data_IF_170226585793
#
_entry.id   IF_170226585793
#
_cell.length_a   1.000
_cell.length_b   1.000
_cell.length_c   1.000
_cell.angle_alpha   90.00
_cell.angle_beta   90.00
_cell.angle_gamma   90.00
#
_symmetry.space_group_name_H-M   'P 1'
#
loop_
_entity.id
_entity.type
_entity.pdbx_description
1 polymer ?
#
# COMPACT_ATOMS: atom_id res chain seq x y z
N UNK A 1 12.23 -14.15 4.17
CA UNK A 1 11.50 -13.59 3.60
C UNK A 1 10.13 -13.80 3.54
N UNK A 2 9.50 -12.66 2.91
CA UNK A 2 8.07 -12.79 2.81
C UNK A 2 7.62 -11.43 2.10
N UNK A 3 6.54 -11.75 1.17
CA UNK A 3 5.66 -10.82 0.35
C UNK A 3 4.37 -10.51 1.03
N UNK A 4 3.86 -9.64 1.25
CA UNK A 4 2.78 -9.27 1.38
C UNK A 4 2.02 -8.44 0.50
N UNK A 5 0.70 -8.95 0.28
CA UNK A 5 0.16 -8.62 -1.01
C UNK A 5 -1.09 -7.58 -0.29
N UNK A 6 -1.43 -6.20 -0.47
CA UNK A 6 -2.51 -5.82 0.09
C UNK A 6 -3.37 -5.42 -1.00
N UNK A 7 -4.65 -6.37 -0.80
CA UNK A 7 -6.07 -6.19 -1.54
C UNK A 7 -6.81 -5.22 -1.04
N UNK A 8 -7.57 -4.64 -1.80
CA UNK A 8 -9.10 -4.16 -2.17
C UNK A 8 -10.07 -4.97 -2.41
N UNK A 9 -11.46 -5.12 -1.58
CA UNK A 9 -12.56 -6.02 -2.29
C UNK A 9 -13.50 -4.60 -2.08
N UNK A 10 -13.45 -3.96 -3.44
CA UNK A 10 -14.37 -2.93 -3.53
C UNK A 10 -15.87 -2.68 -3.54
N UNK A 11 -16.79 -3.79 -3.57
CA UNK A 11 -17.75 -4.19 -3.17
C UNK A 11 -18.33 -4.37 -1.92
N UNK A 12 -17.60 -4.43 -1.00
CA UNK A 12 -17.92 -4.68 0.33
C UNK A 12 -17.87 -3.23 1.05
N UNK A 13 -17.13 -2.07 0.24
CA UNK A 13 -17.58 -0.62 0.25
C UNK A 13 -18.46 0.00 0.11
N UNK A 14 -18.71 -0.22 -1.37
CA UNK A 14 -19.85 0.49 -2.72
C UNK A 14 -20.68 -0.25 -2.11
N UNK A 15 -21.38 -1.16 -0.68
CA UNK A 15 -22.41 -1.47 -0.64
C UNK A 15 -22.43 -0.39 0.61
N UNK A 16 -21.81 0.04 1.31
CA UNK A 16 -22.05 0.71 2.40
C UNK A 16 -21.57 2.42 2.19
N UNK A 17 -21.25 2.88 1.19
CA UNK A 17 -21.01 4.33 0.56
C UNK A 17 -21.15 4.76 -1.00
N UNK A 18 -21.64 3.41 -1.27
CA UNK A 18 -21.87 4.13 -2.96
C UNK A 18 -20.79 4.19 -3.58
N UNK A 19 -20.86 5.08 -4.89
CA UNK A 19 -19.87 4.92 -5.57
C UNK A 19 -18.25 5.33 -4.99
N UNK A 20 -18.53 5.90 -4.14
CA UNK A 20 -17.28 6.39 -3.60
C UNK A 20 -16.37 5.35 -2.69
N UNK A 21 -16.97 4.17 -2.40
CA UNK A 21 -16.67 3.14 -1.76
C UNK A 21 -15.43 2.24 -2.26
N UNK A 22 -15.55 2.32 -3.93
CA UNK A 22 -14.33 1.88 -4.68
C UNK A 22 -13.10 2.64 -4.10
N UNK A 23 -13.49 3.87 -3.94
CA UNK A 23 -12.54 4.79 -3.44
C UNK A 23 -11.52 4.87 -2.30
N UNK A 24 -12.45 4.80 -1.45
CA UNK A 24 -12.47 4.18 0.25
C UNK A 24 -11.57 3.00 0.22
N UNK A 25 -12.09 1.98 -0.47
CA UNK A 25 -11.43 0.57 -0.37
C UNK A 25 -10.28 0.73 -0.86
N UNK A 26 -9.36 1.47 -1.95
CA UNK A 26 -8.42 1.53 -2.30
C UNK A 26 -7.43 2.02 -1.06
N UNK A 27 -8.22 3.38 -0.84
CA UNK A 27 -7.57 4.21 0.41
C UNK A 27 -6.85 3.31 1.71
N UNK A 28 -7.88 2.17 1.94
CA UNK A 28 -7.84 1.62 3.31
C UNK A 28 -7.05 0.54 3.26
N UNK A 29 -6.65 -0.40 1.86
CA UNK A 29 -5.36 -1.13 1.54
C UNK A 29 -4.18 -0.47 1.71
N UNK A 30 -4.03 0.86 0.89
CA UNK A 30 -3.24 1.61 1.28
C UNK A 30 -2.37 2.04 2.11
N UNK A 31 -3.49 2.84 2.99
CA UNK A 31 -3.17 2.45 5.08
C UNK A 31 -2.57 1.29 5.46
N UNK A 32 -3.55 0.31 5.08
CA UNK A 32 -2.70 -0.92 5.73
C UNK A 32 -1.53 -1.04 5.41
N UNK A 33 -1.18 -0.84 4.14
CA UNK A 33 0.43 -1.45 3.92
C UNK A 33 1.15 -0.39 4.04
N UNK A 34 0.80 1.22 4.40
CA UNK A 34 1.74 2.29 5.07
C UNK A 34 2.31 1.74 6.03
N UNK A 35 1.16 1.36 7.68
CA UNK A 35 1.21 0.52 8.35
C UNK A 35 2.11 -0.33 8.39
N UNK A 36 2.10 -1.79 7.73
CA UNK A 36 3.08 -2.00 7.69
C UNK A 36 4.22 -2.34 7.64
N UNK A 37 4.72 -1.13 6.58
CA UNK A 37 5.79 -0.49 6.06
C UNK A 37 7.01 0.22 7.27
N UNK A 38 5.76 0.98 8.24
CA UNK A 38 6.32 1.57 9.23
C UNK A 38 7.02 0.54 10.43
N UNK A 39 5.70 -0.84 10.67
CA UNK A 39 6.47 -1.72 11.34
C UNK A 39 7.18 -2.95 11.03
N UNK A 40 7.39 -2.81 9.67
CA UNK A 40 9.10 -3.34 8.98
C UNK A 40 10.06 -2.74 9.47
N UNK A 41 10.03 -1.23 9.03
CA UNK A 41 11.14 -0.42 9.80
C UNK A 41 11.57 -0.51 11.38
N UNK A 42 10.46 -0.81 11.96
CA UNK A 42 10.50 -0.53 13.35
C UNK A 42 11.31 -1.92 13.94
N UNK A 43 11.02 -2.66 13.22
CA UNK A 43 11.73 -4.45 13.64
C UNK A 43 13.12 -4.69 12.78
N UNK A 44 13.76 -3.39 12.50
CA UNK A 44 14.75 -3.63 11.82
C UNK A 44 14.85 -4.23 10.34
N UNK A 45 13.85 -4.48 9.43
CA UNK A 45 13.77 -4.90 8.69
C UNK A 45 13.54 -4.04 7.01
N UNK A 46 13.67 -4.41 6.19
CA UNK A 46 14.04 -3.76 4.88
C UNK A 46 12.50 -4.12 4.21
N UNK A 47 11.82 -3.43 3.15
CA UNK A 47 10.78 -3.23 2.83
C UNK A 47 10.85 -2.80 0.90
N UNK A 48 10.52 -3.01 0.09
CA UNK A 48 10.19 -1.65 -0.93
C UNK A 48 8.66 -1.59 -0.80
N UNK A 49 7.85 -0.76 -1.61
CA UNK A 49 6.43 -0.40 -1.78
C UNK A 49 6.44 -0.69 -3.67
N UNK A 50 5.91 -1.93 -3.74
CA UNK A 50 5.85 -1.94 -5.34
C UNK A 50 3.95 -1.34 -5.65
N UNK A 51 4.01 -0.58 -6.55
CA UNK A 51 2.87 -0.42 -6.88
C UNK A 51 2.11 -0.74 -8.35
N UNK A 52 3.50 -0.71 -9.48
CA UNK A 52 3.51 -0.84 -10.98
C UNK A 52 3.39 -2.51 -11.16
N UNK A 53 2.20 -2.95 -11.10
CA UNK A 53 1.90 -4.61 -11.71
C UNK A 53 1.04 -4.44 -12.51
N UNK A 54 0.46 -6.15 -13.14
CA UNK A 54 -0.44 -6.38 -14.12
C UNK A 54 -1.42 -7.31 -12.82
N UNK A 55 -2.56 -6.31 -12.66
CA UNK A 55 -3.26 -7.01 -11.51
C UNK A 55 -4.49 -8.12 -11.75
N UNK A 56 -4.52 -8.96 -12.90
CA UNK A 56 -4.79 -9.61 -13.47
C UNK A 56 -3.74 -10.71 -12.96
N UNK A 57 -2.46 -11.17 -13.19
CA UNK A 57 -1.36 -11.58 -12.89
C UNK A 57 -1.75 -12.09 -11.58
N UNK A 58 -1.26 -11.18 -10.72
CA UNK A 58 -1.05 -10.82 -9.14
C UNK A 58 -2.37 -11.75 -9.10
N UNK A 59 -3.66 -11.33 -9.42
CA UNK A 59 -5.34 -12.25 -8.45
C UNK A 59 -4.96 -13.26 -8.63
N UNK A 60 -4.22 -13.87 -10.31
CA UNK A 60 -3.72 -15.39 -10.67
C UNK A 60 -3.24 -15.67 -9.59
N UNK A 61 -1.56 -15.28 -9.31
CA UNK A 61 -0.91 -16.05 -8.46
C UNK A 61 -1.78 -15.87 -7.11
N UNK A 62 -2.32 -15.19 -6.32
CA UNK A 62 -3.22 -15.58 -5.30
C UNK A 62 -3.90 -16.30 -5.05
N UNK A 63 -4.30 -16.88 -6.54
CA UNK A 63 -5.43 -17.51 -6.44
C UNK A 63 -6.63 -16.93 -5.91
N UNK A 64 -7.06 -15.43 -5.55
CA UNK A 64 -7.75 -14.58 -5.52
C UNK A 64 -9.24 -14.34 -6.24
N UNK A 65 -10.38 -14.00 -5.55
CA UNK A 65 -11.43 -14.34 -6.50
C UNK A 65 -11.95 -13.00 -7.50
N UNK A 66 -13.04 -13.05 -8.62
CA UNK A 66 -12.97 -11.79 -9.21
C UNK A 66 -13.04 -10.54 -8.60
N UNK A 67 -13.82 -10.45 -7.34
CA UNK A 67 -13.97 -9.29 -6.84
C UNK A 67 -12.74 -8.40 -6.06
N UNK A 68 -11.65 -9.13 -5.83
CA UNK A 68 -10.71 -8.74 -5.64
C UNK A 68 -9.43 -8.05 -5.82
N UNK A 69 -8.99 -6.64 -5.58
CA UNK A 69 -7.97 -5.72 -6.10
C UNK A 69 -6.85 -5.70 -5.70
N UNK A 70 -5.92 -6.36 -6.42
CA UNK A 70 -4.57 -5.89 -5.69
C UNK A 70 -4.10 -4.26 -6.01
N UNK A 71 -3.35 -4.05 -4.59
CA UNK A 71 -3.22 -2.50 -4.17
C UNK A 71 -1.76 -1.92 -4.22
N UNK A 72 -1.09 -2.88 -3.31
CA UNK A 72 0.23 -2.51 -3.88
C UNK A 72 0.90 -4.24 -2.94
N UNK A 73 2.26 -4.56 -3.45
CA UNK A 73 2.93 -5.44 -2.80
C UNK A 73 4.25 -5.03 -1.95
N UNK A 74 4.52 -5.28 -1.10
CA UNK A 74 5.47 -5.21 -0.03
C UNK A 74 6.31 -6.66 0.12
N UNK A 75 7.21 -6.93 -0.45
CA UNK A 75 8.34 -7.56 0.11
C UNK A 75 9.51 -7.36 1.19
N UNK A 76 9.25 -7.95 2.22
CA UNK A 76 10.19 -8.20 3.30
C UNK A 76 10.65 -8.98 3.46
N UNK A 77 11.81 -8.28 4.03
CA UNK A 77 13.41 -9.04 4.64
C UNK A 77 14.63 -8.34 5.24
N UNK A 78 15.72 -9.26 5.49
CA UNK A 78 16.49 -8.25 5.77
C UNK A 78 17.40 -7.39 5.17
N UNK A 79 17.48 -6.29 4.92
CA UNK A 79 18.17 -5.12 4.20
C UNK A 79 19.46 -5.80 3.76
N UNK A 80 20.35 -5.36 2.62
CA UNK A 80 21.47 -5.79 2.25
C UNK A 80 22.16 -4.36 2.69
N UNK A 81 21.52 -3.35 2.37
CA UNK A 81 22.24 -1.91 2.68
C UNK A 81 21.36 -1.00 3.24
N UNK A 82 21.65 -0.07 4.11
CA UNK A 82 20.57 1.24 3.87
C UNK A 82 20.67 2.20 3.06
N UNK A 83 19.05 2.50 2.50
CA UNK A 83 19.65 2.95 1.31
C UNK A 83 19.42 4.35 1.68
N UNK A 84 19.64 5.44 1.01
CA UNK A 84 20.07 6.82 1.34
C UNK A 84 18.80 7.37 1.58
N UNK A 85 18.31 8.49 2.04
CA UNK A 85 17.23 9.11 2.76
C UNK A 85 17.12 10.48 1.30
N UNK A 86 16.04 9.71 0.46
CA UNK A 86 15.53 10.79 -0.74
C UNK A 86 15.32 12.21 0.26
N UNK A 87 16.05 13.20 -0.87
CA UNK A 87 15.14 14.51 -0.31
C UNK A 87 13.88 14.51 -0.12
N UNK A 88 13.43 15.45 0.62
CA UNK A 88 12.13 15.87 1.00
C UNK A 88 12.15 17.27 0.71
N UNK A 89 10.43 18.39 -0.52
CA UNK A 89 10.45 19.37 0.01
C UNK A 89 10.27 20.10 0.94
N UNK A 90 10.78 21.20 1.71
CA UNK A 90 10.75 21.81 2.54
C UNK A 90 8.84 21.69 3.37
N UNK A 91 8.97 21.96 4.51
CA UNK A 91 7.85 21.87 5.18
C UNK A 91 6.35 23.57 4.50
N UNK A 92 6.95 24.16 4.76
CA UNK A 92 6.61 25.63 4.92
C UNK A 92 5.86 25.26 2.77
N UNK A 93 6.66 24.67 2.39
CA UNK A 93 5.64 24.35 0.68
C UNK A 93 5.10 23.57 0.22
N UNK A 94 4.71 22.31 1.74
CA UNK A 94 3.69 21.75 1.59
C UNK A 94 2.30 22.16 2.47
N UNK A 95 2.41 22.48 3.48
CA UNK A 95 1.80 22.70 4.31
C UNK A 95 1.76 24.68 5.09
N UNK A 96 0.61 25.01 4.99
CA UNK A 96 0.40 26.38 5.39
C UNK A 96 -0.76 26.56 6.63
N UNK A 97 -0.71 27.55 7.56
CA UNK A 97 -1.53 28.08 8.52
C UNK A 97 -2.43 28.84 7.63
N UNK A 98 -4.22 28.33 8.09
CA UNK A 98 -5.02 29.38 7.77
C UNK A 98 -5.66 30.08 8.43
N UNK A 99 -5.87 31.37 8.58
CA UNK A 99 -6.49 32.52 9.51
C UNK A 99 -5.17 33.03 10.57
#
# INVERSE_FOLDING_TARGET
PVVLVFCAVPERSAARYGRRGTFYSIQDATIACAYAQLAVAALGLGSVWVGAFEDREVVHILGASAGVRPVSILPVGHPAKRPERSPRRPLDELARRLG
#
